data_IF_524124454753
#
_entry.id   IF_524124454753
#
_cell.length_a   1.000
_cell.length_b   1.000
_cell.length_c   1.000
_cell.angle_alpha   90.00
_cell.angle_beta   90.00
_cell.angle_gamma   90.00
#
_symmetry.space_group_name_H-M   'P 1'
#
loop_
_entity.id
_entity.type
_entity.pdbx_description
1 polymer ?
#
# COMPACT_ATOMS: atom_id res chain seq x y z
N UNK A 1 -0.87 -3.22 -52.05
CA UNK A 1 -1.58 -3.17 -51.02
C UNK A 1 -1.33 -2.77 -49.60
N UNK A 2 -1.68 -2.33 -49.10
CA UNK A 2 -1.38 -1.82 -47.98
C UNK A 2 -2.31 -2.30 -46.95
N UNK A 3 -1.45 -2.86 -45.99
CA UNK A 3 -2.25 -3.69 -44.99
C UNK A 3 -3.06 -2.89 -44.37
N UNK A 4 -4.35 -2.94 -43.95
CA UNK A 4 -4.88 -2.13 -43.05
C UNK A 4 -4.58 -2.94 -41.92
N UNK A 5 -4.45 -1.80 -41.47
CA UNK A 5 -4.28 -1.56 -39.85
C UNK A 5 -5.68 -2.04 -39.18
N UNK A 6 -5.51 -2.71 -38.30
CA UNK A 6 -7.29 -3.30 -37.55
C UNK A 6 -6.76 -1.52 -36.85
N UNK A 7 -8.41 -1.77 -36.64
CA UNK A 7 -8.57 -0.31 -35.67
C UNK A 7 -8.13 -0.67 -34.28
N UNK A 8 -7.70 -0.14 -33.27
CA UNK A 8 -7.76 -0.49 -32.05
C UNK A 8 -8.93 -0.97 -31.18
N UNK A 9 -8.47 -1.74 -30.81
CA UNK A 9 -10.16 -2.43 -30.15
C UNK A 9 -10.74 -1.21 -29.26
N UNK A 10 -11.91 -1.55 -29.46
CA UNK A 10 -12.12 -0.86 -28.77
C UNK A 10 -12.12 -1.45 -27.35
N UNK A 11 -11.65 -0.97 -26.68
CA UNK A 11 -11.96 -1.20 -25.17
C UNK A 11 -13.17 -1.27 -24.82
N UNK A 12 -13.45 -1.75 -24.10
CA UNK A 12 -14.82 -2.24 -23.68
C UNK A 12 -14.75 -1.98 -22.52
N UNK A 13 -14.71 -0.96 -22.88
CA UNK A 13 -15.07 0.24 -21.19
C UNK A 13 -15.87 -0.82 -20.79
N UNK A 14 -15.96 -1.69 -20.75
CA UNK A 14 -16.22 -1.87 -19.56
C UNK A 14 -17.19 -1.70 -18.75
N UNK A 15 -17.97 -2.02 -18.36
CA UNK A 15 -18.51 -1.92 -17.93
C UNK A 15 -18.39 -0.90 -16.53
N UNK A 16 -17.97 -0.45 -15.95
CA UNK A 16 -17.54 0.05 -15.52
C UNK A 16 -17.64 -0.58 -13.97
N UNK A 17 -17.78 -1.43 -14.06
CA UNK A 17 -18.06 -1.65 -12.69
C UNK A 17 -16.81 -2.03 -12.17
N UNK A 18 -16.17 -0.70 -11.93
CA UNK A 18 -15.14 -1.50 -11.63
C UNK A 18 -14.48 -2.09 -11.50
N UNK A 19 -13.57 -2.07 -10.99
CA UNK A 19 -12.74 -2.61 -10.96
C UNK A 19 -11.56 -2.21 -11.51
N UNK A 20 -11.54 -1.06 -11.56
CA UNK A 20 -10.28 -0.25 -11.89
C UNK A 20 -9.38 0.27 -10.83
N UNK A 21 -8.41 -0.15 -11.47
CA UNK A 21 -7.12 -0.19 -10.76
C UNK A 21 -6.59 0.93 -10.49
N UNK A 22 -5.93 1.49 -8.87
CA UNK A 22 -5.61 2.69 -8.94
C UNK A 22 -4.05 2.76 -9.23
N UNK A 23 -3.68 3.63 -9.85
CA UNK A 23 -2.19 3.83 -9.67
C UNK A 23 -1.18 4.90 -8.87
N UNK A 24 -0.51 4.44 -7.95
CA UNK A 24 0.32 4.93 -7.16
C UNK A 24 1.39 4.89 -6.66
N UNK A 25 2.36 6.09 -6.11
CA UNK A 25 3.77 5.46 -6.49
C UNK A 25 4.63 5.98 -4.87
N UNK A 26 5.47 5.71 -5.04
CA UNK A 26 6.41 5.87 -3.76
C UNK A 26 7.18 7.64 -4.11
N UNK A 27 7.07 8.29 -3.16
CA UNK A 27 7.47 9.64 -2.77
C UNK A 27 9.25 9.39 -2.97
N UNK A 28 10.08 8.73 -1.97
CA UNK A 28 11.34 9.17 -1.39
C UNK A 28 11.57 7.49 -0.88
N UNK A 29 13.27 7.87 -0.97
CA UNK A 29 13.97 6.87 -0.37
C UNK A 29 14.52 5.76 -1.32
N UNK A 30 14.49 4.74 -0.76
CA UNK A 30 15.32 3.42 -1.85
C UNK A 30 14.17 2.97 -3.49
N UNK A 31 12.51 3.21 -2.68
CA UNK A 31 11.83 2.51 -4.07
C UNK A 31 11.21 4.12 -4.55
N UNK A 32 12.28 5.52 -4.57
CA UNK A 32 11.58 6.60 -5.34
C UNK A 32 11.07 6.18 -6.20
N UNK A 33 9.77 6.21 -6.92
CA UNK A 33 9.44 7.23 -8.18
C UNK A 33 8.72 5.36 -8.50
N UNK A 34 9.16 4.01 -8.03
CA UNK A 34 8.50 3.38 -7.93
C UNK A 34 6.76 3.53 -8.20
N UNK A 35 6.37 2.82 -9.13
CA UNK A 35 4.97 3.24 -9.38
C UNK A 35 4.55 1.63 -9.06
N UNK A 36 3.13 1.41 -8.46
CA UNK A 36 2.32 0.29 -8.45
C UNK A 36 0.69 0.07 -8.30
N UNK A 37 0.05 -0.74 -8.46
CA UNK A 37 -1.41 -1.22 -8.92
C UNK A 37 -2.14 -1.80 -7.85
N UNK A 38 -3.39 -1.37 -7.19
CA UNK A 38 -4.14 -1.94 -6.13
C UNK A 38 -5.65 -2.15 -7.13
N UNK A 39 -6.17 -2.94 -6.75
CA UNK A 39 -7.56 -2.94 -6.88
C UNK A 39 -8.67 -2.20 -6.51
N UNK A 40 -8.95 -1.26 -6.94
CA UNK A 40 -10.22 -0.01 -6.18
C UNK A 40 -11.21 -1.39 -5.65
N UNK A 41 -11.11 -1.34 -4.46
CA UNK A 41 -12.33 -1.82 -3.29
C UNK A 41 -12.29 -0.59 -2.53
N UNK A 42 -13.36 -0.72 -1.79
CA UNK A 42 -13.85 0.30 -0.59
C UNK A 42 -12.62 0.98 -0.36
N UNK A 43 -11.81 1.20 -0.58
CA UNK A 43 -10.13 1.72 0.29
C UNK A 43 -10.10 3.22 -0.33
N UNK A 44 -10.14 4.12 0.38
CA UNK A 44 -9.45 5.28 0.12
C UNK A 44 -8.14 5.80 -0.02
N UNK A 45 -7.08 5.76 -0.75
CA UNK A 45 -6.09 6.08 -0.98
C UNK A 45 -5.57 7.29 -0.43
N UNK A 46 -4.13 7.44 0.47
CA UNK A 46 -3.84 8.71 1.20
C UNK A 46 -3.06 9.13 0.07
N UNK A 47 -3.32 10.58 -0.61
CA UNK A 47 -3.31 11.46 -1.52
C UNK A 47 -1.93 11.75 -1.44
N UNK A 48 -0.57 11.42 -2.54
CA UNK A 48 0.45 11.75 -2.43
C UNK A 48 1.04 13.00 -1.37
N UNK A 49 0.59 14.07 -1.13
CA UNK A 49 0.55 15.45 -1.16
C UNK A 49 0.46 15.20 0.44
N UNK A 50 -0.17 14.30 0.82
CA UNK A 50 -0.64 13.69 2.73
C UNK A 50 0.54 12.81 2.98
N UNK A 51 0.90 12.20 2.22
CA UNK A 51 2.03 11.05 2.58
C UNK A 51 3.43 12.06 2.33
N UNK A 52 3.85 12.94 1.97
CA UNK A 52 4.94 14.09 1.55
C UNK A 52 4.88 14.58 3.39
N UNK A 53 3.72 15.13 3.55
CA UNK A 53 3.61 15.79 4.57
C UNK A 53 3.97 15.06 5.69
N UNK A 54 3.32 13.76 5.74
CA UNK A 54 3.62 12.92 7.20
C UNK A 54 4.56 13.04 7.00
N UNK A 55 5.30 12.35 5.99
CA UNK A 55 6.63 11.64 6.27
C UNK A 55 7.68 12.83 6.21
N UNK A 56 7.47 14.13 5.67
CA UNK A 56 8.66 15.20 6.63
C UNK A 56 8.79 15.26 8.12
N UNK A 57 7.24 15.12 8.29
CA UNK A 57 7.37 15.23 9.84
C UNK A 57 8.15 13.88 10.50
N UNK A 58 7.92 12.94 10.15
CA UNK A 58 8.78 11.52 10.82
C UNK A 58 10.12 11.35 10.32
N UNK A 59 10.55 12.41 9.59
CA UNK A 59 11.94 11.90 8.55
C UNK A 59 12.87 10.93 9.95
N UNK A 60 12.84 12.05 10.64
CA UNK A 60 14.06 11.80 11.93
C UNK A 60 13.74 10.51 12.60
N UNK A 61 12.56 9.65 12.12
CA UNK A 61 12.14 9.07 13.24
C UNK A 61 11.78 7.48 12.54
N UNK A 62 12.27 7.75 11.13
CA UNK A 62 11.71 6.12 10.10
C UNK A 62 12.77 5.63 10.34
N UNK A 63 14.01 6.01 9.40
CA UNK A 63 15.26 5.21 9.55
C UNK A 63 15.16 4.31 10.58
N UNK A 64 15.30 2.81 10.45
CA UNK A 64 15.12 2.04 11.54
C UNK A 64 14.45 1.10 12.14
N UNK A 65 13.20 2.43 12.00
CA UNK A 65 11.68 1.94 13.37
C UNK A 65 10.97 0.83 12.38
N UNK A 66 10.48 0.29 14.05
CA UNK A 66 9.41 -0.54 13.66
C UNK A 66 7.96 -0.30 13.58
N UNK A 67 7.46 -0.06 12.54
CA UNK A 67 6.67 0.13 12.14
C UNK A 67 5.20 -0.51 12.08
N UNK A 68 3.77 -0.35 12.31
CA UNK A 68 2.62 -0.90 12.15
C UNK A 68 1.73 -0.42 11.23
N UNK A 69 1.38 -0.62 10.25
CA UNK A 69 0.49 0.52 9.26
C UNK A 69 -1.12 -0.27 9.78
N UNK A 70 -2.09 -0.10 10.46
CA UNK A 70 -2.94 -1.13 10.98
C UNK A 70 -3.95 -0.75 9.82
N UNK A 71 -4.38 -0.12 9.27
CA UNK A 71 -5.54 0.22 8.37
C UNK A 71 -5.07 0.03 7.05
N UNK A 72 -4.05 -0.71 6.15
CA UNK A 72 -3.05 -0.92 5.64
C UNK A 72 -3.81 -0.38 3.85
N UNK A 73 -5.05 -1.13 3.68
CA UNK A 73 -5.75 -0.89 2.73
C UNK A 73 -4.42 -0.69 1.31
N UNK A 74 -4.09 -0.09 0.65
CA UNK A 74 -3.47 -0.26 -0.63
C UNK A 74 -2.04 -0.63 -0.11
N UNK A 75 -1.72 -0.16 1.10
CA UNK A 75 -0.06 -0.45 1.55
C UNK A 75 0.77 1.08 1.61
N UNK A 76 0.21 1.94 0.85
CA UNK A 76 0.89 3.33 0.70
C UNK A 76 1.82 3.30 1.84
N UNK A 77 0.92 4.01 2.85
CA UNK A 77 1.63 4.26 4.01
C UNK A 77 2.64 3.22 4.79
N UNK A 78 2.65 2.13 4.36
CA UNK A 78 3.80 1.12 5.14
C UNK A 78 5.35 1.32 4.10
N UNK A 79 4.76 1.06 2.76
CA UNK A 79 5.54 0.92 1.88
C UNK A 79 6.33 2.28 1.76
N UNK A 80 5.70 2.83 1.63
CA UNK A 80 6.81 4.50 2.03
C UNK A 80 7.69 4.46 3.45
N UNK A 81 7.12 3.43 4.36
CA UNK A 81 8.37 3.57 5.41
C UNK A 81 9.32 2.91 5.14
N UNK A 82 8.56 1.55 4.27
CA UNK A 82 10.09 0.92 4.05
C UNK A 82 11.17 1.61 3.11
N UNK A 83 10.62 2.39 2.36
CA UNK A 83 11.59 2.70 1.41
C UNK A 83 12.21 4.02 2.01
N UNK A 84 11.85 4.52 2.63
CA UNK A 84 12.59 5.57 3.62
C UNK A 84 13.34 5.12 4.67
N UNK A 85 13.81 3.75 5.11
CA UNK A 85 14.15 3.29 6.00
C UNK A 85 13.98 2.52 6.84
N UNK A 86 12.60 2.36 7.08
CA UNK A 86 11.99 1.58 8.27
C UNK A 86 12.42 0.13 8.17
N UNK A 87 12.95 -0.23 9.60
CA UNK A 87 13.30 -1.72 10.06
C UNK A 87 12.35 -2.75 9.11
N UNK A 88 11.29 -2.52 9.64
CA UNK A 88 10.32 -3.69 9.52
C UNK A 88 8.99 -2.77 9.19
N UNK A 89 8.07 -3.03 8.69
CA UNK A 89 6.65 -2.91 8.52
C UNK A 89 5.72 -3.86 8.71
N UNK A 90 4.28 -4.40 9.90
CA UNK A 90 3.59 -5.26 9.76
C UNK A 90 2.24 -4.65 9.44
N UNK A 91 1.68 -4.63 8.20
CA UNK A 91 0.35 -4.41 7.56
C UNK A 91 -0.87 -5.27 7.91
N UNK A 92 -1.50 -4.60 8.63
CA UNK A 92 -2.80 -5.13 8.68
C UNK A 92 -4.26 -4.77 7.83
N UNK A 93 -4.87 -5.83 7.21
CA UNK A 93 -5.53 -5.13 6.54
C UNK A 93 -6.86 -6.37 6.57
N UNK A 94 -8.13 -6.00 6.42
CA UNK A 94 -9.39 -7.17 6.25
C UNK A 94 -9.62 -7.21 4.84
N UNK A 95 -9.58 -6.55 4.04
CA UNK A 95 -10.25 -6.70 2.83
C UNK A 95 -8.97 -7.80 2.08
N UNK A 96 -9.45 -9.24 2.04
CA UNK A 96 -8.46 -10.71 1.64
C UNK A 96 -7.64 -9.73 0.14
N UNK A 97 -8.61 -9.33 -0.93
CA UNK A 97 -8.31 -8.85 -2.18
C UNK A 97 -7.36 -7.58 -1.94
N UNK A 98 -6.69 -6.77 -0.99
CA UNK A 98 -6.00 -6.06 -0.93
C UNK A 98 -5.08 -6.16 -0.02
N UNK A 99 -5.17 -7.27 0.95
CA UNK A 99 -3.84 -8.31 1.17
C UNK A 99 -3.52 -8.93 0.17
N UNK A 100 -3.71 -9.73 -0.78
CA UNK A 100 -3.23 -10.43 -1.64
C UNK A 100 -2.69 -9.48 -3.10
N UNK A 101 -2.90 -8.49 -3.17
CA UNK A 101 -2.03 -7.50 -3.75
C UNK A 101 -1.02 -6.95 -3.58
N UNK A 102 -1.47 -6.75 -1.96
CA UNK A 102 0.02 -5.91 -1.01
C UNK A 102 1.11 -7.42 -0.83
N UNK A 103 0.90 -8.34 -0.80
CA UNK A 103 1.80 -9.33 -0.86
C UNK A 103 2.13 -9.65 -2.02
N UNK A 104 1.43 -9.52 -3.26
CA UNK A 104 2.07 -9.98 -4.38
C UNK A 104 3.36 -8.81 -4.77
N UNK A 105 2.92 -8.00 -4.46
CA UNK A 105 4.11 -6.57 -4.53
C UNK A 105 5.25 -6.71 -4.26
N UNK A 106 5.09 -6.83 -2.62
CA UNK A 106 6.49 -7.19 -1.87
C UNK A 106 6.78 -8.29 -2.15
N UNK A 107 6.37 -9.20 -2.43
CA UNK A 107 7.32 -10.26 -3.33
C UNK A 107 7.91 -10.05 -4.34
N UNK A 108 7.25 -9.31 -5.28
CA UNK A 108 8.08 -8.40 -6.24
C UNK A 108 9.06 -7.98 -6.02
N UNK A 109 8.73 -7.29 -5.24
CA UNK A 109 9.72 -5.77 -4.59
C UNK A 109 10.81 -6.29 -3.85
N UNK A 110 10.87 -7.83 -3.55
CA UNK A 110 11.64 -8.37 -2.61
C UNK A 110 11.84 -7.78 -1.45
N UNK A 111 10.55 -7.10 -0.67
CA UNK A 111 10.65 -6.78 0.31
C UNK A 111 10.85 -7.54 1.75
N UNK A 112 11.81 -7.75 1.86
CA UNK A 112 11.69 -9.18 3.17
C UNK A 112 11.64 -8.76 4.70
N UNK A 113 11.41 -7.69 4.89
CA UNK A 113 11.09 -7.10 6.46
C UNK A 113 9.50 -6.41 6.25
N UNK A 114 8.38 -7.46 5.92
CA UNK A 114 7.52 -6.77 5.43
C UNK A 114 6.41 -7.76 5.58
N UNK A 115 5.48 -7.85 7.04
CA UNK A 115 4.21 -9.02 6.93
C UNK A 115 3.13 -8.27 6.89
N UNK A 116 2.28 -9.21 6.39
CA UNK A 116 0.93 -8.64 6.32
C UNK A 116 -0.06 -9.45 7.11
N UNK A 117 -0.43 -8.90 7.42
CA UNK A 117 -1.46 -9.69 8.42
C UNK A 117 -2.71 -9.65 7.97
N UNK A 118 -4.28 -10.61 7.58
CA UNK A 118 -5.18 -10.32 7.13
C UNK A 118 -6.45 -10.39 8.28
N UNK A 119 -6.82 -9.10 8.72
CA UNK A 119 -7.14 -9.59 10.17
C UNK A 119 -8.22 -7.82 10.07
N UNK A 120 -8.80 -8.54 11.71
CA UNK A 120 -9.60 -6.55 11.68
C UNK A 120 -8.90 -5.95 12.40
N UNK A 121 -7.85 -4.57 12.69
CA UNK A 121 -7.39 -3.99 13.32
C UNK A 121 -7.46 -4.19 14.63
N UNK A 122 -9.11 -4.06 15.39
CA UNK A 122 -9.33 -4.22 16.81
C UNK A 122 -8.68 -5.77 17.02
N UNK A 123 -9.09 -6.72 15.98
CA UNK A 123 -8.92 -8.51 16.42
C UNK A 123 -7.26 -8.60 16.79
N UNK A 124 -6.54 -7.28 15.77
CA UNK A 124 -5.47 -7.77 15.94
C UNK A 124 -4.67 -7.44 16.97
N UNK A 125 -4.64 -6.03 17.32
CA UNK A 125 -4.43 -5.50 18.39
C UNK A 125 -5.01 -6.12 20.25
N UNK A 126 -6.20 -6.90 19.88
CA UNK A 126 -6.67 -7.41 20.59
C UNK A 126 -5.69 -8.22 21.27
N UNK A 127 -5.14 -9.41 20.23
CA UNK A 127 -4.62 -10.69 20.48
C UNK A 127 -3.07 -9.92 20.98
N UNK A 128 -2.57 -8.38 21.14
CA UNK A 128 -1.34 -8.82 21.62
C UNK A 128 0.06 -8.68 20.25
N UNK A 129 0.55 -8.05 19.89
CA UNK A 129 1.26 -8.43 18.91
C UNK A 129 2.59 -8.83 19.71
N UNK A 130 3.47 -9.36 19.18
CA UNK A 130 4.30 -10.18 20.35
C UNK A 130 5.61 -8.73 20.26
N UNK A 131 5.39 -8.19 19.24
CA UNK A 131 7.23 -6.62 19.34
C UNK A 131 6.10 -5.66 19.66
N UNK A 132 6.36 -4.60 20.39
CA UNK A 132 6.46 -3.42 20.06
C UNK A 132 6.71 -2.70 18.87
N UNK A 133 6.02 -1.62 18.86
CA UNK A 133 6.45 -0.93 17.47
C UNK A 133 6.97 0.71 17.77
N UNK A 134 7.97 1.25 16.94
CA UNK A 134 8.21 2.41 17.30
C UNK A 134 6.89 3.40 16.62
N UNK A 135 6.12 2.97 15.67
CA UNK A 135 5.64 3.80 15.17
C UNK A 135 4.56 3.03 14.88
N UNK A 136 3.06 3.72 14.78
CA UNK A 136 2.08 3.34 14.21
C UNK A 136 1.10 4.32 13.44
N UNK A 137 0.54 3.92 12.22
CA UNK A 137 -0.25 4.32 11.13
C UNK A 137 -1.74 3.99 11.62
N UNK A 138 -2.44 5.07 11.94
CA UNK A 138 -4.07 4.69 11.90
C UNK A 138 -4.46 5.47 11.36
N UNK A 139 -5.04 5.20 10.12
CA UNK A 139 -6.01 5.75 8.91
C UNK A 139 -7.11 4.77 9.01
N UNK A 140 -7.83 4.87 9.35
CA UNK A 140 -9.40 4.17 9.46
C UNK A 140 -10.17 4.74 8.36
N UNK A 141 -10.82 3.69 7.51
CA UNK A 141 -11.88 4.14 7.00
C UNK A 141 -13.17 4.90 7.52
N UNK A 142 -13.56 5.98 7.12
CA UNK A 142 -14.94 6.77 7.51
C UNK A 142 -15.73 6.24 6.39
N UNK A 143 -16.91 5.70 7.33
CA UNK A 143 -17.76 5.69 6.72
C UNK A 143 -19.15 6.11 5.84
#
# INVERSE_FOLDING_TARGET
MPARRAPPSKKSTHDGRGRQQRLLRIIAGAWRGRRFRFPELEIRPTPDRVRETLFNWLQARIAGAHCLDLYAGSGAIGLEALSRGAASVVFVEHQRAAVNALRALLRDWQAHDATVVCDEAQHFLAGGPERGFDLVFLDPPYG
#
